data_IF_324546825712
#
_entry.id   IF_324546825712
#
_cell.length_a   1.000
_cell.length_b   1.000
_cell.length_c   1.000
_cell.angle_alpha   90.00
_cell.angle_beta   90.00
_cell.angle_gamma   90.00
#
_symmetry.space_group_name_H-M   'P 1'
#
loop_
_entity.id
_entity.type
_entity.pdbx_description
1 polymer ?
#
# COMPACT_ATOMS: atom_id res chain seq x y z
N UNK A 1 -47.45 -56.23 11.18
CA UNK A 1 -45.95 -57.25 10.33
C UNK A 1 -45.69 -56.80 8.38
N UNK A 2 -44.83 -57.17 8.28
CA UNK A 2 -44.05 -57.32 6.54
C UNK A 2 -44.80 -56.90 5.42
N UNK A 3 -43.69 -56.24 4.30
CA UNK A 3 -44.03 -55.24 3.17
C UNK A 3 -44.39 -56.06 2.52
N UNK A 4 -45.30 -55.55 1.22
CA UNK A 4 -44.91 -55.47 -0.03
C UNK A 4 -45.25 -54.30 -0.95
N UNK A 5 -44.39 -53.65 -1.53
CA UNK A 5 -44.36 -53.21 -3.19
C UNK A 5 -46.08 -52.92 -4.11
N UNK A 6 -46.13 -51.46 -4.26
CA UNK A 6 -47.09 -51.08 -5.42
C UNK A 6 -46.95 -49.52 -5.31
N UNK A 7 -47.53 -48.52 -6.44
CA UNK A 7 -46.81 -48.72 -7.64
C UNK A 7 -47.28 -47.27 -8.24
N UNK A 8 -46.49 -46.90 -9.23
CA UNK A 8 -47.18 -45.52 -10.15
C UNK A 8 -46.32 -44.15 -10.28
N UNK A 9 -45.68 -43.85 -11.68
CA UNK A 9 -45.34 -42.51 -11.89
C UNK A 9 -46.04 -41.35 -11.64
N UNK A 10 -45.09 -40.14 -11.47
CA UNK A 10 -45.22 -38.95 -12.05
C UNK A 10 -43.81 -38.15 -11.96
N UNK A 11 -43.77 -37.35 -13.14
CA UNK A 11 -42.61 -36.87 -13.85
C UNK A 11 -41.95 -35.42 -12.99
N UNK A 12 -40.55 -35.39 -13.27
CA UNK A 12 -40.13 -34.44 -12.24
C UNK A 12 -40.24 -33.17 -13.28
N UNK A 13 -40.52 -32.13 -12.68
CA UNK A 13 -40.47 -30.78 -12.93
C UNK A 13 -39.42 -30.19 -12.75
N UNK A 14 -39.18 -29.49 -14.25
CA UNK A 14 -37.76 -28.74 -14.42
C UNK A 14 -37.43 -27.84 -13.42
N UNK A 15 -36.96 -27.90 -12.65
CA UNK A 15 -36.82 -26.58 -11.37
C UNK A 15 -35.01 -26.19 -12.16
N UNK A 16 -35.19 -25.20 -12.92
CA UNK A 16 -34.24 -24.68 -13.41
C UNK A 16 -32.74 -23.93 -12.13
N UNK A 17 -31.78 -24.66 -12.02
CA UNK A 17 -30.89 -24.10 -10.87
C UNK A 17 -30.25 -22.89 -11.70
N UNK A 18 -30.62 -21.77 -10.92
CA UNK A 18 -29.93 -20.49 -11.59
C UNK A 18 -28.52 -20.90 -11.39
N UNK A 19 -27.75 -20.27 -12.44
CA UNK A 19 -26.16 -20.63 -12.82
C UNK A 19 -25.27 -20.44 -11.58
N UNK A 20 -24.99 -21.16 -11.06
CA UNK A 20 -24.11 -21.20 -9.77
C UNK A 20 -23.37 -19.79 -9.44
N UNK A 21 -23.66 -19.48 -8.97
CA UNK A 21 -22.92 -17.92 -8.18
C UNK A 21 -21.44 -18.45 -7.90
N UNK A 22 -20.82 -17.76 -8.87
CA UNK A 22 -19.32 -17.24 -9.36
C UNK A 22 -18.98 -16.77 -8.20
N UNK A 23 -18.07 -17.65 -6.90
CA UNK A 23 -17.22 -16.98 -5.90
C UNK A 23 -16.88 -16.34 -6.30
N UNK A 24 -17.10 -14.83 -6.22
CA UNK A 24 -16.18 -13.62 -6.60
C UNK A 24 -15.02 -13.59 -5.53
N UNK A 25 -13.40 -14.03 -6.26
CA UNK A 25 -12.69 -14.30 -5.84
C UNK A 25 -12.23 -13.12 -4.73
N UNK A 26 -11.86 -13.36 -3.49
CA UNK A 26 -11.79 -12.13 -2.82
C UNK A 26 -10.76 -11.74 -2.52
N UNK A 27 -10.62 -10.46 -3.29
CA UNK A 27 -9.01 -9.68 -3.94
C UNK A 27 -9.12 -8.92 -2.30
N UNK A 28 -8.25 -9.21 -1.44
CA UNK A 28 -8.51 -8.48 -0.04
C UNK A 28 -7.38 -6.98 -0.39
N UNK A 29 -7.66 -6.20 0.14
CA UNK A 29 -6.46 -4.65 0.49
C UNK A 29 -5.53 -5.88 1.33
N UNK A 30 -3.88 -5.30 1.07
CA UNK A 30 -2.76 -5.27 1.64
C UNK A 30 -1.84 -4.33 1.84
N UNK A 31 -1.45 -4.47 2.70
CA UNK A 31 -0.16 -3.55 3.36
C UNK A 31 0.80 -4.08 3.99
N UNK A 32 2.41 -3.96 3.34
CA UNK A 32 3.20 -4.54 4.29
C UNK A 32 4.54 -3.73 4.34
N UNK A 33 5.00 -3.83 5.38
CA UNK A 33 6.09 -2.97 5.70
C UNK A 33 7.28 -3.04 4.24
N UNK A 34 7.58 -1.87 4.34
CA UNK A 34 8.67 -1.40 3.25
C UNK A 34 9.68 -0.08 3.55
N UNK A 35 10.73 -0.19 3.12
CA UNK A 35 11.41 1.08 2.96
C UNK A 35 11.44 1.53 1.46
N UNK A 36 12.25 3.18 1.77
CA UNK A 36 11.78 3.48 -0.06
C UNK A 36 13.42 3.65 -0.16
N UNK A 37 13.68 3.30 -1.29
CA UNK A 37 14.87 3.89 -1.99
C UNK A 37 14.30 4.60 -3.09
N UNK A 38 14.74 6.34 -2.89
CA UNK A 38 13.87 7.01 -3.99
C UNK A 38 15.19 7.31 -4.89
N UNK A 39 15.19 7.54 -6.12
CA UNK A 39 15.52 8.25 -7.46
C UNK A 39 15.67 6.85 -8.16
N UNK A 40 16.65 6.67 -9.38
CA UNK A 40 17.02 5.91 -9.74
C UNK A 40 18.72 4.83 -9.57
N UNK A 41 19.10 5.19 -8.45
CA UNK A 41 20.48 4.55 -7.73
C UNK A 41 20.13 3.49 -6.65
N UNK A 42 19.89 2.44 -6.94
CA UNK A 42 19.11 1.31 -6.22
C UNK A 42 20.48 1.23 -4.66
N UNK A 43 21.45 1.11 -5.64
CA UNK A 43 22.27 0.87 -4.70
C UNK A 43 22.84 1.84 -3.48
N UNK A 44 22.87 3.18 -4.00
CA UNK A 44 23.51 4.18 -3.46
C UNK A 44 22.45 5.33 -3.46
N UNK A 45 21.02 5.35 -3.60
CA UNK A 45 20.49 6.31 -3.22
C UNK A 45 20.14 6.06 -1.70
N UNK A 46 19.33 6.66 -0.59
CA UNK A 46 19.07 7.25 0.71
C UNK A 46 18.25 6.02 0.77
N UNK A 47 18.32 5.73 2.14
CA UNK A 47 17.15 4.66 2.46
C UNK A 47 16.09 5.33 3.55
N UNK A 48 14.98 6.09 3.34
CA UNK A 48 13.85 6.25 3.99
C UNK A 48 12.98 5.56 4.84
N UNK A 49 12.54 5.54 6.17
CA UNK A 49 12.04 4.70 6.82
C UNK A 49 12.59 3.11 6.70
N UNK A 50 11.59 2.26 7.24
CA UNK A 50 12.28 1.02 7.42
C UNK A 50 13.04 0.75 8.90
N UNK A 51 12.39 1.05 10.17
CA UNK A 51 12.99 0.65 10.95
C UNK A 51 12.85 -0.86 11.03
N UNK A 52 11.79 -1.30 11.03
CA UNK A 52 11.70 -3.01 10.78
C UNK A 52 12.96 -3.73 10.75
N UNK A 53 13.78 -2.78 9.60
CA UNK A 53 14.90 -3.41 9.14
C UNK A 53 16.30 -3.45 10.04
N UNK A 54 15.93 -2.50 11.36
CA UNK A 54 16.56 -2.01 12.13
C UNK A 54 17.83 -0.45 11.95
N UNK A 55 16.93 0.01 11.17
CA UNK A 55 17.68 1.62 10.63
C UNK A 55 16.66 2.35 11.63
N UNK A 56 17.71 3.19 11.94
CA UNK A 56 17.69 4.39 13.01
C UNK A 56 16.57 5.44 12.50
N UNK A 57 15.07 4.96 12.47
CA UNK A 57 14.15 5.72 11.78
C UNK A 57 12.56 6.17 12.69
N UNK A 58 11.91 6.92 12.97
CA UNK A 58 11.19 6.87 13.07
C UNK A 58 10.01 7.03 11.84
N UNK A 59 9.99 7.15 10.89
CA UNK A 59 9.32 7.55 9.66
C UNK A 59 9.10 5.70 9.48
N UNK A 60 7.41 5.44 9.73
CA UNK A 60 7.07 4.06 8.93
C UNK A 60 6.24 4.09 7.67
N UNK A 61 7.35 3.27 6.80
CA UNK A 61 6.81 3.26 5.54
C UNK A 61 6.11 1.37 5.16
N UNK A 62 5.10 1.78 4.06
CA UNK A 62 4.54 0.57 3.50
C UNK A 62 4.39 0.87 2.35
N UNK A 63 3.96 -0.69 2.00
CA UNK A 63 3.66 -0.68 0.32
C UNK A 63 2.36 -1.24 0.47
N UNK A 64 1.43 -0.73 -0.25
CA UNK A 64 -0.01 -0.76 -0.40
C UNK A 64 -0.79 -0.78 -1.78
N UNK A 65 -1.65 -1.78 -1.44
CA UNK A 65 -2.85 -2.25 -2.59
C UNK A 65 -4.03 -1.84 -1.65
N UNK A 66 -4.74 -1.01 -2.60
CA UNK A 66 -6.19 -0.61 -1.52
C UNK A 66 -7.22 -1.37 -2.62
N UNK A 67 -8.05 -1.77 -2.28
CA UNK A 67 -9.32 -2.54 -3.13
C UNK A 67 -10.56 -1.93 -2.15
N UNK A 68 -11.36 -1.19 -2.84
CA UNK A 68 -12.49 -0.92 -2.11
C UNK A 68 -13.86 -1.15 -3.11
N UNK A 69 -14.79 -1.55 -2.97
CA UNK A 69 -15.91 -1.69 -3.62
C UNK A 69 -16.45 -0.33 -3.75
N UNK A 70 -16.70 0.52 -2.79
CA UNK A 70 -17.08 1.87 -2.76
C UNK A 70 -15.87 3.23 -3.49
N UNK A 71 -14.87 2.61 -3.23
CA UNK A 71 -13.95 3.97 -3.30
C UNK A 71 -12.81 3.25 -4.53
N UNK A 72 -11.56 4.52 -5.24
CA UNK A 72 -10.81 4.25 -6.12
C UNK A 72 -9.83 3.02 -5.52
N UNK A 73 -9.76 1.73 -6.12
CA UNK A 73 -8.91 1.20 -5.64
C UNK A 73 -7.57 1.64 -6.17
N UNK A 74 -6.46 1.22 -5.71
CA UNK A 74 -4.80 2.30 -6.04
C UNK A 74 -3.94 1.10 -5.32
N UNK A 75 -2.62 1.22 -6.36
CA UNK A 75 -1.29 0.36 -5.70
C UNK A 75 -0.78 1.71 -5.94
N UNK A 76 0.40 1.47 -4.73
CA UNK A 76 1.09 2.79 -4.07
C UNK A 76 2.19 2.09 -2.78
N UNK A 77 2.78 3.61 -2.19
CA UNK A 77 2.88 3.37 -0.61
C UNK A 77 2.41 4.48 0.04
N UNK A 78 2.25 4.57 1.31
CA UNK A 78 2.74 5.13 2.37
C UNK A 78 3.64 5.19 3.22
N UNK A 79 3.69 6.96 3.60
CA UNK A 79 4.61 7.48 4.35
C UNK A 79 3.97 7.95 5.93
N UNK A 80 4.24 7.34 6.99
CA UNK A 80 3.92 7.99 8.50
C UNK A 80 4.90 8.15 9.31
N UNK A 81 4.69 10.12 9.86
CA UNK A 81 5.54 10.31 10.72
C UNK A 81 4.58 10.32 12.03
N UNK A 82 5.33 10.27 13.18
CA UNK A 82 4.99 10.95 14.40
C UNK A 82 4.51 12.47 14.37
N UNK A 83 3.14 12.51 14.83
CA UNK A 83 2.73 13.69 15.32
C UNK A 83 3.44 13.92 17.12
N UNK A 84 3.35 15.23 16.85
CA UNK A 84 4.12 15.59 18.34
C UNK A 84 2.89 15.32 19.53
N UNK A 85 3.12 15.60 20.82
CA UNK A 85 2.06 15.86 22.09
C UNK A 85 0.86 16.43 21.57
N UNK A 86 -0.13 16.28 22.04
CA UNK A 86 -1.03 17.09 21.96
C UNK A 86 -1.63 18.42 22.62
N UNK A 87 -0.99 19.41 21.55
CA UNK A 87 -1.14 20.77 22.21
C UNK A 87 -2.25 21.49 21.27
N UNK A 88 -3.51 21.27 22.47
CA UNK A 88 -4.49 22.27 21.98
C UNK A 88 -4.49 23.55 22.29
N UNK A 89 -3.95 23.54 23.76
CA UNK A 89 -3.66 25.00 24.09
C UNK A 89 -2.67 25.71 23.27
N UNK A 90 -1.88 25.60 21.80
CA UNK A 90 -1.08 26.02 21.01
C UNK A 90 -2.08 26.63 19.94
N UNK A 91 -3.55 26.58 19.67
CA UNK A 91 -4.10 26.24 18.82
C UNK A 91 -3.91 25.51 17.83
N UNK A 92 -3.24 24.70 18.03
CA UNK A 92 -3.71 23.52 16.64
C UNK A 92 -4.29 22.64 16.44
N UNK A 93 -4.90 22.25 17.27
CA UNK A 93 -6.11 21.23 17.56
C UNK A 93 -5.91 19.84 17.57
N UNK A 94 -6.81 18.74 17.65
CA UNK A 94 -6.51 17.59 17.16
C UNK A 94 -7.02 16.98 16.23
N UNK A 95 -6.15 16.11 15.61
CA UNK A 95 -6.80 15.17 14.40
C UNK A 95 -6.96 14.18 14.78
N UNK A 96 -7.85 13.65 15.09
CA UNK A 96 -8.22 12.48 15.29
C UNK A 96 -8.51 11.37 13.99
N UNK A 97 -8.67 9.71 14.37
CA UNK A 97 -8.72 8.87 13.62
C UNK A 97 -9.99 7.85 13.91
N UNK A 98 -10.36 6.94 13.24
CA UNK A 98 -11.38 6.09 13.60
C UNK A 98 -10.91 4.88 14.24
N UNK A 99 -10.88 4.84 15.83
CA UNK A 99 -10.12 3.51 15.50
C UNK A 99 -11.38 2.37 15.51
N UNK A 100 -10.69 1.04 14.82
CA UNK A 100 -11.67 -0.08 14.43
C UNK A 100 -12.30 -0.98 15.08
N UNK A 101 -11.61 -1.33 16.35
CA UNK A 101 -11.98 -1.88 17.23
C UNK A 101 -13.84 -1.07 18.02
N UNK A 102 -13.91 0.14 18.72
CA UNK A 102 -14.57 0.53 19.26
C UNK A 102 -15.32 1.52 18.35
N UNK A 103 -15.27 1.66 17.33
CA UNK A 103 -15.83 2.59 16.14
C UNK A 103 -15.54 3.85 16.34
N UNK A 104 -14.81 4.91 18.08
CA UNK A 104 -14.74 5.96 18.10
C UNK A 104 -13.30 7.04 17.49
N UNK A 105 -13.76 8.18 17.57
CA UNK A 105 -12.99 8.81 16.89
C UNK A 105 -11.55 8.75 18.57
N UNK A 106 -10.79 8.72 17.91
CA UNK A 106 -9.09 8.92 18.94
C UNK A 106 -7.91 9.61 18.50
N UNK A 107 -7.61 10.37 19.27
CA UNK A 107 -6.34 11.19 19.06
C UNK A 107 -5.12 10.55 18.11
N UNK A 108 -4.53 10.93 17.46
CA UNK A 108 -3.89 10.49 16.07
C UNK A 108 -3.11 10.80 16.28
N UNK A 109 -1.86 10.06 16.91
CA UNK A 109 -0.26 10.97 17.41
C UNK A 109 0.75 10.33 15.56
N UNK A 110 -0.06 10.09 14.28
CA UNK A 110 0.48 9.81 13.25
C UNK A 110 0.20 10.63 12.28
N UNK A 111 0.99 10.82 11.30
CA UNK A 111 0.52 11.34 9.67
C UNK A 111 0.74 11.37 8.44
N UNK A 112 -0.03 10.28 7.87
CA UNK A 112 -0.03 9.95 6.69
C UNK A 112 -0.14 10.36 5.48
N UNK A 113 1.21 10.13 4.81
CA UNK A 113 0.88 10.61 3.20
C UNK A 113 0.37 8.99 2.37
N UNK A 114 -0.28 9.20 1.48
CA UNK A 114 -0.20 7.87 0.53
C UNK A 114 -0.29 8.43 -0.67
N UNK A 115 1.03 7.62 -1.41
CA UNK A 115 1.53 8.02 -2.53
C UNK A 115 0.95 6.93 -3.48
N UNK A 116 -0.01 7.55 -4.45
CA UNK A 116 -1.12 6.38 -5.25
C UNK A 116 0.02 6.44 -6.69
N UNK A 117 0.46 5.11 -7.17
CA UNK A 117 0.57 5.12 -8.52
C UNK A 117 -0.34 5.41 -9.54
N UNK A 118 -0.59 6.10 -10.94
CA UNK A 118 -1.13 5.79 -11.79
C UNK A 118 -1.20 4.92 -12.63
N UNK A 119 -2.76 4.41 -12.54
CA UNK A 119 -3.54 3.00 -12.92
C UNK A 119 -3.16 2.92 -14.67
N UNK A 120 -2.83 1.70 -15.09
CA UNK A 120 -2.36 1.47 -16.67
C UNK A 120 -1.22 2.32 -16.95
N UNK A 121 -0.42 2.98 -15.89
CA UNK A 121 0.78 3.98 -16.50
C UNK A 121 1.68 3.62 -15.89
N UNK A 122 1.63 1.74 -15.02
CA UNK A 122 2.80 1.48 -14.69
C UNK A 122 3.60 0.40 -15.26
N UNK A 123 5.14 0.70 -15.11
CA UNK A 123 5.50 -1.29 -15.15
C UNK A 123 6.51 -1.89 -13.98
N UNK A 124 6.66 -2.77 -13.76
CA UNK A 124 7.26 -2.98 -12.23
C UNK A 124 7.63 -4.48 -12.58
N UNK A 125 8.50 -4.34 -11.28
CA UNK A 125 9.52 -5.60 -11.39
C UNK A 125 9.18 -6.10 -9.71
N UNK A 126 9.77 -7.31 -9.41
CA UNK A 126 10.04 -8.07 -8.03
C UNK A 126 11.39 -8.53 -7.96
N UNK A 127 12.34 -8.78 -7.27
CA UNK A 127 13.48 -9.03 -7.73
C UNK A 127 14.16 -9.05 -5.81
N UNK A 128 15.34 -9.67 -6.01
CA UNK A 128 15.84 -10.21 -4.83
C UNK A 128 17.01 -9.21 -4.33
N UNK A 129 16.87 -9.01 -3.49
CA UNK A 129 18.28 -7.86 -3.44
C UNK A 129 19.04 -8.11 -3.32
N UNK A 130 20.31 -7.67 -4.29
CA UNK A 130 21.61 -8.36 -4.42
C UNK A 130 22.64 -7.84 -3.29
N UNK A 131 23.78 -8.85 -2.95
CA UNK A 131 24.26 -8.18 -2.07
C UNK A 131 24.86 -6.89 -1.43
N UNK A 132 25.05 -6.05 -2.73
CA UNK A 132 25.88 -4.76 -2.59
C UNK A 132 24.24 -4.25 -1.34
N UNK A 133 23.09 -4.28 -1.94
CA UNK A 133 21.52 -3.42 -1.26
C UNK A 133 21.46 -4.21 -0.10
N UNK A 134 22.18 -5.47 0.26
CA UNK A 134 22.16 -6.38 1.58
C UNK A 134 22.63 -6.10 2.47
N UNK A 135 24.39 -5.40 2.25
CA UNK A 135 25.04 -5.11 2.82
C UNK A 135 25.23 -3.36 3.86
N UNK A 136 23.87 -2.87 3.18
CA UNK A 136 23.38 -1.62 3.92
C UNK A 136 22.17 -1.79 4.55
N UNK A 137 21.68 -3.09 4.96
CA UNK A 137 20.70 -3.73 6.09
C UNK A 137 21.48 -4.97 6.62
N UNK A 138 22.76 -4.66 7.25
CA UNK A 138 23.18 -5.53 8.15
C UNK A 138 22.45 -6.41 9.50
N UNK A 139 21.58 -5.65 10.08
CA UNK A 139 20.80 -5.99 10.99
C UNK A 139 19.41 -7.59 10.28
N UNK A 140 19.22 -7.02 9.29
CA UNK A 140 18.09 -8.58 8.81
C UNK A 140 19.16 -9.47 8.58
N UNK A 141 18.90 -10.86 9.29
CA UNK A 141 19.15 -12.25 9.51
C UNK A 141 19.80 -12.82 8.04
N UNK A 142 20.66 -13.39 7.85
CA UNK A 142 20.72 -14.22 6.80
C UNK A 142 19.81 -14.99 6.03
N UNK A 143 18.92 -15.60 6.65
CA UNK A 143 18.55 -16.36 6.09
C UNK A 143 17.05 -15.61 5.88
N UNK A 144 16.75 -14.34 5.83
CA UNK A 144 15.55 -13.66 5.61
C UNK A 144 15.65 -13.42 4.05
N UNK A 145 14.57 -13.34 2.98
CA UNK A 145 14.55 -13.22 2.11
C UNK A 145 14.34 -11.56 2.07
N UNK A 146 15.40 -10.41 1.26
CA UNK A 146 14.69 -8.95 1.21
C UNK A 146 14.41 -9.15 0.01
N UNK A 147 13.68 -8.13 -0.60
CA UNK A 147 12.72 -8.30 -2.09
C UNK A 147 13.00 -6.89 -2.22
N UNK A 148 12.83 -6.56 -3.54
CA UNK A 148 12.80 -4.83 -4.04
C UNK A 148 11.59 -5.30 -4.88
N UNK A 149 10.84 -4.20 -4.85
CA UNK A 149 9.36 -4.00 -5.62
C UNK A 149 10.14 -2.70 -6.48
N UNK A 150 10.13 -2.56 -7.56
CA UNK A 150 11.07 -1.55 -8.50
C UNK A 150 9.67 -0.95 -9.33
N UNK A 151 8.85 0.00 -8.82
CA UNK A 151 7.66 0.60 -10.05
C UNK A 151 8.14 1.70 -10.73
N UNK A 152 8.40 2.08 -12.00
CA UNK A 152 8.56 3.03 -13.04
C UNK A 152 7.15 3.28 -13.38
N UNK A 153 7.18 5.02 -13.50
CA UNK A 153 5.72 5.10 -14.00
C UNK A 153 6.04 5.82 -15.94
N UNK A 154 5.36 5.31 -16.33
CA UNK A 154 5.19 5.70 -17.90
C UNK A 154 4.61 6.79 -18.58
N UNK A 155 4.63 7.54 -19.88
CA UNK A 155 3.66 8.28 -20.50
C UNK A 155 3.80 9.71 -19.87
N UNK A 156 4.92 10.04 -19.08
CA UNK A 156 4.80 11.09 -18.44
C UNK A 156 3.85 11.49 -17.51
N UNK A 157 3.19 10.63 -17.02
CA UNK A 157 2.22 10.54 -16.17
C UNK A 157 3.00 11.03 -14.64
N UNK A 158 2.03 10.81 -13.18
CA UNK A 158 2.58 11.53 -12.01
C UNK A 158 1.66 10.53 -11.25
N UNK A 159 2.40 10.63 -9.81
CA UNK A 159 1.48 10.15 -8.67
C UNK A 159 0.46 11.03 -8.29
N UNK A 160 -0.59 10.54 -7.54
CA UNK A 160 -1.45 11.12 -6.72
C UNK A 160 -1.08 11.17 -5.37
N UNK A 161 -0.76 12.01 -4.60
CA UNK A 161 -0.43 12.21 -3.23
C UNK A 161 -1.61 12.68 -2.24
N UNK A 162 -1.89 11.70 -1.73
CA UNK A 162 -3.01 11.97 -0.70
C UNK A 162 -2.29 12.89 0.81
N UNK A 163 -2.68 13.53 1.49
CA UNK A 163 -2.35 14.10 2.53
C UNK A 163 -1.05 14.96 3.18
N UNK A 164 -0.91 15.38 1.79
CA UNK A 164 0.15 16.52 1.25
C UNK A 164 -0.42 17.73 1.85
N UNK A 165 -0.08 18.77 2.27
CA UNK A 165 -0.39 20.19 3.10
C UNK A 165 -1.56 20.09 4.18
N UNK A 166 -1.68 19.35 4.61
CA UNK A 166 -2.48 19.21 6.14
C UNK A 166 -2.18 19.76 7.36
N UNK A 167 -2.31 20.18 8.16
CA UNK A 167 -1.59 20.98 9.41
C UNK A 167 -0.83 19.97 10.06
N UNK A 168 0.33 19.92 10.18
CA UNK A 168 1.30 18.97 10.95
C UNK A 168 2.28 19.98 12.02
N UNK A 169 2.17 19.56 13.50
CA UNK A 169 3.44 20.26 14.31
C UNK A 169 3.82 18.71 15.04
N UNK A 170 4.60 19.39 15.76
CA UNK A 170 5.70 18.36 16.58
C UNK A 170 6.99 19.19 16.60
N UNK A 171 7.09 20.10 16.99
CA UNK A 171 8.25 20.93 17.34
C UNK A 171 9.75 20.25 17.99
N UNK A 172 10.83 21.05 17.28
CA UNK A 172 11.82 19.76 17.87
C UNK A 172 12.23 18.35 17.26
N UNK A 173 11.04 18.20 16.75
CA UNK A 173 11.61 16.59 15.72
C UNK A 173 11.72 17.32 13.91
N UNK A 174 12.93 16.25 13.41
CA UNK A 174 12.50 17.25 11.95
C UNK A 174 11.42 16.54 11.33
N UNK A 175 10.90 15.73 10.99
CA UNK A 175 9.40 16.17 10.46
C UNK A 175 8.72 17.16 10.69
N UNK A 176 8.80 17.91 11.26
CA UNK A 176 8.27 19.24 11.16
C UNK A 176 8.61 19.68 10.06
N UNK A 177 9.71 20.14 9.82
CA UNK A 177 10.24 20.90 8.71
C UNK A 177 10.35 20.13 7.55
N UNK A 178 10.52 18.90 7.55
CA UNK A 178 10.24 17.90 6.20
C UNK A 178 8.76 18.14 5.45
N UNK A 179 7.93 18.46 6.70
CA UNK A 179 6.23 18.58 5.99
C UNK A 179 5.72 19.75 5.97
N UNK A 180 6.29 20.89 7.04
CA UNK A 180 5.70 22.29 6.76
C UNK A 180 6.77 23.20 5.37
N UNK A 181 7.98 23.06 5.74
CA UNK A 181 9.06 23.95 4.97
C UNK A 181 9.73 23.08 3.52
N UNK A 182 8.86 21.86 3.75
CA UNK A 182 9.46 21.22 2.81
C UNK A 182 11.58 20.82 2.79
N UNK A 183 11.94 20.70 3.88
CA UNK A 183 13.63 20.41 4.39
C UNK A 183 13.91 19.12 3.80
N UNK A 184 14.69 18.99 3.74
CA UNK A 184 15.51 17.50 3.16
C UNK A 184 15.53 16.97 4.60
N UNK A 185 14.77 15.27 3.61
CA UNK A 185 14.90 14.21 4.76
C UNK A 185 16.28 13.41 5.01
N UNK A 186 16.94 13.50 3.91
CA UNK A 186 18.43 12.93 3.97
C UNK A 186 19.07 13.65 2.46
N UNK A 187 20.14 14.17 2.86
CA UNK A 187 21.02 14.89 2.32
C UNK A 187 20.28 16.19 1.30
N UNK A 188 20.00 15.74 -0.08
CA UNK A 188 19.01 16.82 -0.72
C UNK A 188 17.89 16.58 -0.72
N UNK A 189 17.44 14.96 -0.58
CA UNK A 189 16.03 14.39 -1.03
C UNK A 189 14.94 15.01 -0.13
N UNK A 190 14.32 15.64 -0.62
CA UNK A 190 12.70 16.05 -0.27
C UNK A 190 11.66 15.18 -0.25
N UNK A 191 10.19 15.49 0.05
CA UNK A 191 9.42 14.84 0.05
C UNK A 191 9.09 15.29 -1.44
N UNK A 192 8.81 16.62 -1.64
CA UNK A 192 8.23 16.68 -3.12
C UNK A 192 9.47 16.21 -4.06
N UNK A 193 10.65 15.90 -4.02
CA UNK A 193 11.49 15.49 -4.52
C UNK A 193 11.62 13.98 -4.74
N UNK A 194 10.74 13.53 -4.13
CA UNK A 194 10.38 12.22 -3.89
C UNK A 194 9.08 11.95 -4.55
N UNK A 195 8.16 13.08 -4.86
CA UNK A 195 7.10 12.61 -5.43
C UNK A 195 7.05 12.87 -7.03
N UNK A 196 8.10 14.26 -6.94
CA UNK A 196 8.14 14.03 -8.92
C UNK A 196 9.02 13.03 -9.43
N UNK A 197 9.15 11.80 -9.17
CA UNK A 197 10.09 10.68 -9.67
C UNK A 197 9.02 10.18 -10.58
N UNK A 198 9.88 9.44 -11.53
CA UNK A 198 9.38 8.04 -12.25
C UNK A 198 9.37 6.92 -11.65
N UNK A 199 10.55 6.73 -10.80
CA UNK A 199 11.01 5.64 -10.44
C UNK A 199 11.46 5.45 -8.74
N UNK A 200 10.29 4.19 -8.80
CA UNK A 200 10.36 4.28 -6.92
C UNK A 200 10.93 2.40 -6.86
N UNK A 201 11.89 2.27 -5.87
CA UNK A 201 11.89 0.80 -5.10
C UNK A 201 11.89 0.83 -3.68
N UNK A 202 11.07 -0.26 -3.76
CA UNK A 202 10.50 -0.40 -2.22
C UNK A 202 10.98 -1.47 -1.92
N UNK A 203 11.92 -1.38 -0.59
CA UNK A 203 12.49 -2.70 0.22
C UNK A 203 11.46 -3.61 0.99
N UNK A 204 11.37 -4.50 0.82
CA UNK A 204 10.16 -5.53 2.08
C UNK A 204 10.85 -6.85 2.14
N UNK A 205 10.99 -7.22 3.85
CA UNK A 205 11.32 -8.49 4.37
C UNK A 205 9.99 -9.38 4.05
N UNK A 206 10.13 -10.24 2.57
CA UNK A 206 9.53 -11.06 1.93
C UNK A 206 10.41 -11.65 0.18
N UNK A 207 9.30 -13.32 0.91
CA UNK A 207 10.33 -13.51 -0.69
C UNK A 207 9.37 -13.29 -2.10
N UNK A 208 10.68 -12.91 -2.86
CA UNK A 208 10.19 -12.30 -4.22
C UNK A 208 8.98 -12.96 -4.88
N UNK A 209 8.82 -14.53 -4.69
CA UNK A 209 7.54 -15.01 -5.32
C UNK A 209 6.26 -15.14 -4.83
N UNK A 210 6.28 -14.97 -3.18
CA UNK A 210 5.52 -14.53 -2.29
C UNK A 210 4.58 -12.84 -2.72
N UNK A 211 5.52 -12.66 -2.69
CA UNK A 211 5.50 -10.70 -3.47
C UNK A 211 5.34 -10.63 -4.52
N UNK A 212 5.61 -11.05 -5.52
CA UNK A 212 4.78 -11.11 -7.30
C UNK A 212 3.33 -11.50 -7.11
N UNK A 213 3.15 -12.53 -6.32
CA UNK A 213 2.00 -12.94 -6.74
C UNK A 213 0.61 -12.38 -5.79
N UNK A 214 0.89 -11.17 -4.99
CA UNK A 214 0.14 -10.77 -4.15
C UNK A 214 0.09 -9.13 -4.88
N UNK A 215 1.58 -8.64 -5.68
CA UNK A 215 1.35 -7.73 -6.03
C UNK A 215 0.95 -7.60 -7.98
N UNK A 216 1.48 -8.66 -8.94
CA UNK A 216 1.22 -8.73 -9.94
C UNK A 216 -1.05 -9.10 -10.42
N UNK A 217 -0.94 -10.13 -9.22
CA UNK A 217 -2.79 -10.37 -9.37
C UNK A 217 -3.29 -8.89 -9.19
N UNK A 218 -3.11 -8.10 -8.64
CA UNK A 218 -3.34 -6.36 -7.82
C UNK A 218 -3.37 -5.65 -9.17
N UNK A 219 -2.11 -5.31 -10.24
CA UNK A 219 -2.39 -4.76 -11.03
C UNK A 219 -2.53 -5.07 -12.68
N UNK A 220 -3.15 -6.41 -12.26
CA UNK A 220 -3.27 -7.39 -14.04
C UNK A 220 -5.06 -6.82 -13.56
N UNK A 221 -5.49 -7.28 -12.32
CA UNK A 221 -6.96 -6.85 -12.24
C UNK A 221 -7.37 -5.50 -12.01
N UNK A 222 -6.51 -4.60 -12.11
CA UNK A 222 -6.70 -2.93 -11.69
C UNK A 222 -6.47 -2.20 -13.30
N UNK A 223 -5.59 -3.17 -14.16
CA UNK A 223 -5.97 -2.75 -15.62
C UNK A 223 -6.98 -2.83 -16.07
N UNK A 224 -7.14 -3.96 -15.96
CA UNK A 224 -8.47 -5.18 -16.76
C UNK A 224 -10.04 -4.31 -16.27
N UNK A 225 -9.85 -3.97 -15.09
CA UNK A 225 -11.46 -2.92 -14.29
C UNK A 225 -11.43 -1.83 -15.10
N UNK A 226 -10.72 -1.32 -16.11
CA UNK A 226 -10.43 0.04 -16.66
C UNK A 226 -11.36 0.07 -18.35
N UNK A 227 -11.26 -1.75 -18.51
CA UNK A 227 -11.43 -2.24 -20.04
C UNK A 227 -13.12 -2.57 -19.97
N UNK A 228 -13.87 -2.43 -18.53
CA UNK A 228 -15.19 -2.65 -18.93
C UNK A 228 -15.83 -1.53 -18.38
N UNK A 229 -17.26 -1.17 -18.94
CA UNK A 229 -17.82 -0.07 -18.53
C UNK A 229 -18.72 -0.15 -17.54
N UNK A 230 -19.17 0.73 -16.66
CA UNK A 230 -19.97 0.49 -15.43
C UNK A 230 -20.97 0.08 -15.39
N UNK A 231 -21.21 -1.31 -14.78
CA UNK A 231 -22.43 -2.14 -14.47
C UNK A 231 -23.71 -1.38 -14.09
N UNK A 232 -24.20 -0.25 -14.77
CA UNK A 232 -25.04 1.09 -13.73
C UNK A 232 -25.98 1.47 -15.15
N UNK A 233 -25.07 0.91 -16.71
CA UNK A 233 -25.90 1.19 -18.32
C UNK A 233 -26.63 0.13 -18.67
N UNK A 234 -27.26 -0.98 -17.94
CA UNK A 234 -28.12 -2.35 -18.33
C UNK A 234 -29.10 -2.13 -17.52
#
# INVERSE_FOLDING_TARGET
MSQSVSTGNAAPGQGNAAPGAQANPSYRSYAVKCALIPGRQLNNGPIIGGGFFGLATDIHTELRVSRAAEANSYMGFSMTFPRGEINEEDGFGVCHHVDRDSGRPVPSQKYDIIVKFPRGYISSSVDVADNQLRARLPLIPGDKELSVVRVSITQGQRVTVDGLGKPFYNPGHPSHGWLNDNLPIFGDVTLLSIFEQDTFHLLVLRQAQHLKNDWFLVAEALSLAELMPPRWLS
#
